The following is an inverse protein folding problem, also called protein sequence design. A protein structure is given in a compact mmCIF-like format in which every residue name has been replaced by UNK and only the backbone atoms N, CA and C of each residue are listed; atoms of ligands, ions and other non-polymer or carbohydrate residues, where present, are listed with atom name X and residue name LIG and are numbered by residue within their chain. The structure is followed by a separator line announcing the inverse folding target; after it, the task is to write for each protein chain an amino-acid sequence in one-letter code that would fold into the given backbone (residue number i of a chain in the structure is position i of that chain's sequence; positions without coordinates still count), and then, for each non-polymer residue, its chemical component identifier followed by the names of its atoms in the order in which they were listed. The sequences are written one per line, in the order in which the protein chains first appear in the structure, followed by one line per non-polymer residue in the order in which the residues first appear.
data_IF_490474704559
#
_entry.id   IF_490474704559
#
_cell.length_a   1.000
_cell.length_b   1.000
_cell.length_c   1.000
_cell.angle_alpha   90.00
_cell.angle_beta   90.00
_cell.angle_gamma   90.00
#
_symmetry.space_group_name_H-M   'P 1'
#
loop_
_entity.id
_entity.type
_entity.pdbx_description
1 polymer ?
#
# COMPACT_ATOMS: atom_id res chain seq x y z
N UNK A 1 -47.52 -5.75 18.99
CA UNK A 1 -46.31 -5.65 18.60
C UNK A 1 -45.30 -6.52 19.28
N UNK A 2 -44.66 -8.28 18.79
CA UNK A 2 -43.96 -8.42 19.73
C UNK A 2 -42.35 -8.41 19.48
N UNK A 3 -41.93 -8.22 20.61
CA UNK A 3 -40.29 -8.08 20.92
C UNK A 3 -39.30 -9.41 19.70
N UNK A 4 -38.69 -8.95 18.87
CA UNK A 4 -37.49 -9.76 17.83
C UNK A 4 -36.93 -10.67 19.34
N UNK A 5 -37.33 -11.72 19.57
CA UNK A 5 -36.75 -12.88 20.54
C UNK A 5 -35.81 -13.76 20.45
N UNK A 6 -35.34 -13.49 19.01
CA UNK A 6 -33.89 -14.33 18.44
C UNK A 6 -32.63 -13.46 18.57
N UNK A 7 -32.75 -11.86 18.23
CA UNK A 7 -30.99 -11.45 18.09
C UNK A 7 -30.04 -11.49 19.17
N UNK A 8 -31.11 -11.34 20.47
CA UNK A 8 -30.01 -11.17 21.56
C UNK A 8 -28.84 -12.65 21.79
N UNK A 9 -29.75 -13.60 20.74
CA UNK A 9 -28.67 -14.70 21.77
C UNK A 9 -27.97 -15.18 19.85
N UNK A 10 -28.02 -14.37 19.10
CA UNK A 10 -26.97 -14.20 17.82
C UNK A 10 -25.82 -13.09 18.16
N UNK A 11 -25.99 -12.52 19.04
CA UNK A 11 -25.14 -11.54 19.41
C UNK A 11 -24.43 -11.44 20.66
N UNK A 12 -25.13 -12.52 21.37
CA UNK A 12 -24.45 -13.21 22.74
C UNK A 12 -23.30 -13.76 21.74
N UNK A 13 -23.54 -14.77 21.40
CA UNK A 13 -22.63 -16.20 20.74
C UNK A 13 -21.51 -15.42 19.79
N UNK A 14 -22.13 -14.33 19.22
CA UNK A 14 -20.86 -13.44 18.22
C UNK A 14 -19.96 -12.92 19.57
N UNK A 15 -20.95 -11.85 20.63
CA UNK A 15 -19.51 -11.70 21.37
C UNK A 15 -18.67 -12.66 21.84
N UNK A 16 -19.67 -13.86 22.70
CA UNK A 16 -18.56 -14.93 23.12
C UNK A 16 -17.54 -15.38 22.02
N UNK A 17 -17.52 -15.21 20.47
CA UNK A 17 -17.07 -15.75 19.73
C UNK A 17 -16.14 -14.81 19.20
N UNK A 18 -16.48 -13.65 19.44
CA UNK A 18 -15.50 -12.69 19.32
C UNK A 18 -14.45 -12.65 20.55
N UNK A 19 -14.46 -12.74 21.52
CA UNK A 19 -14.06 -12.39 23.14
C UNK A 19 -13.02 -13.80 22.66
N UNK A 20 -13.58 -14.72 22.25
CA UNK A 20 -12.48 -16.00 23.03
C UNK A 20 -11.42 -15.77 21.21
N UNK A 21 -12.15 -15.46 20.34
CA UNK A 21 -10.88 -15.08 19.73
C UNK A 21 -9.41 -14.23 19.64
N UNK A 22 -10.20 -12.99 20.71
CA UNK A 22 -9.36 -11.78 21.36
C UNK A 22 -8.58 -12.55 22.46
N UNK A 23 -9.37 -13.17 23.14
CA UNK A 23 -8.78 -14.23 24.25
C UNK A 23 -7.05 -15.28 23.75
N UNK A 24 -7.56 -15.68 22.50
CA UNK A 24 -7.02 -16.66 22.15
C UNK A 24 -5.34 -16.04 21.27
N UNK A 25 -5.92 -15.22 20.47
CA UNK A 25 -4.42 -13.56 20.02
C UNK A 25 -3.66 -13.58 21.41
N UNK A 26 -4.19 -12.83 22.60
CA UNK A 26 -3.83 -12.72 23.89
C UNK A 26 -3.01 -13.87 24.35
N UNK A 27 -3.60 -14.45 24.05
CA UNK A 27 -3.03 -15.87 24.82
C UNK A 27 -1.61 -16.16 24.04
N UNK A 28 -1.56 -16.50 22.46
CA UNK A 28 -0.49 -16.64 21.58
C UNK A 28 0.91 -15.33 21.70
N UNK A 29 0.25 -13.98 22.00
CA UNK A 29 1.32 -13.28 22.84
C UNK A 29 2.42 -13.16 23.95
N UNK A 30 1.28 -13.68 25.07
CA UNK A 30 2.08 -14.35 26.42
C UNK A 30 2.74 -15.60 25.91
N UNK A 31 2.22 -16.36 25.13
CA UNK A 31 3.64 -17.46 25.16
C UNK A 31 4.45 -16.87 24.23
N UNK A 32 4.30 -16.27 23.23
CA UNK A 32 5.65 -15.20 22.37
C UNK A 32 6.57 -14.83 23.65
N UNK A 33 6.52 -14.43 25.09
CA UNK A 33 7.23 -14.27 25.73
C UNK A 33 8.10 -15.71 26.62
N UNK A 34 7.73 -16.96 26.44
CA UNK A 34 8.31 -17.89 27.02
C UNK A 34 9.63 -18.43 26.41
N UNK A 35 10.79 -18.26 27.18
CA UNK A 35 11.84 -18.92 26.49
C UNK A 35 11.55 -20.73 25.77
N UNK A 36 12.02 -20.65 25.12
CA UNK A 36 11.61 -21.92 24.16
C UNK A 36 12.93 -22.50 23.30
N UNK A 37 13.28 -23.81 23.30
CA UNK A 37 14.15 -24.50 22.80
C UNK A 37 14.75 -23.96 21.07
N UNK A 38 15.59 -23.86 20.74
CA UNK A 38 15.82 -23.96 19.50
C UNK A 38 14.97 -24.99 18.22
N UNK A 39 14.66 -25.77 18.75
CA UNK A 39 14.17 -27.38 18.08
C UNK A 39 12.80 -26.52 17.62
N UNK A 40 12.52 -26.02 18.78
CA UNK A 40 10.77 -26.08 18.96
C UNK A 40 10.54 -24.70 18.62
N UNK A 41 11.48 -23.59 18.71
CA UNK A 41 11.22 -22.53 17.91
C UNK A 41 11.40 -22.40 16.54
N UNK A 42 12.33 -23.32 15.43
CA UNK A 42 12.51 -23.86 14.33
C UNK A 42 11.27 -24.60 14.15
N UNK A 43 10.62 -25.19 14.66
CA UNK A 43 9.45 -26.52 13.96
C UNK A 43 7.97 -24.99 14.26
N UNK A 44 7.81 -24.67 14.95
CA UNK A 44 7.03 -23.34 15.09
C UNK A 44 7.05 -22.17 14.31
N UNK A 45 8.30 -21.23 13.82
CA UNK A 45 8.84 -20.83 12.48
C UNK A 45 8.34 -21.22 11.15
N UNK A 46 8.73 -22.47 10.81
CA UNK A 46 8.74 -23.46 10.37
C UNK A 46 7.18 -23.81 9.97
N UNK A 47 6.27 -23.96 10.73
CA UNK A 47 4.88 -24.12 10.32
C UNK A 47 4.08 -22.87 10.03
N UNK A 48 4.72 -21.80 11.04
CA UNK A 48 3.92 -20.63 10.59
C UNK A 48 4.30 -19.81 9.34
N UNK A 49 5.68 -19.86 8.45
CA UNK A 49 6.12 -19.50 7.40
C UNK A 49 5.38 -20.54 6.76
N UNK A 50 5.42 -21.73 6.51
CA UNK A 50 4.75 -22.52 5.27
C UNK A 50 3.55 -21.98 5.79
N UNK A 51 2.63 -22.23 6.33
CA UNK A 51 1.21 -21.36 6.40
C UNK A 51 1.24 -20.30 5.59
N UNK A 52 2.21 -19.17 6.16
CA UNK A 52 1.83 -18.21 5.46
C UNK A 52 2.33 -18.02 3.33
N UNK A 53 3.42 -18.92 3.76
CA UNK A 53 3.85 -19.69 1.84
C UNK A 53 2.39 -20.05 1.04
N UNK A 54 1.85 -20.76 1.94
CA UNK A 54 0.84 -21.58 1.36
C UNK A 54 -0.46 -20.70 1.13
N UNK A 55 -1.18 -19.57 2.21
CA UNK A 55 -2.09 -19.01 2.15
C UNK A 55 -1.53 -18.22 1.22
N UNK A 56 -0.24 -17.63 0.20
CA UNK A 56 -0.03 -16.92 -0.84
C UNK A 56 0.11 -17.73 -1.88
N UNK A 57 0.14 -18.88 -2.02
CA UNK A 57 0.49 -19.50 -3.19
C UNK A 57 -1.12 -20.07 -3.78
N UNK A 58 -2.29 -20.08 -2.47
CA UNK A 58 -3.55 -20.52 -3.09
C UNK A 58 -4.11 -19.09 -3.85
N UNK A 59 -3.60 -18.03 -2.84
CA UNK A 59 -4.45 -16.76 -3.12
C UNK A 59 -3.73 -16.29 -5.15
N UNK A 60 -2.43 -17.08 -5.15
CA UNK A 60 -2.35 -16.44 -6.97
C UNK A 60 -2.69 -17.24 -7.50
N UNK A 61 -2.78 -18.89 -6.99
CA UNK A 61 -3.54 -19.74 -8.26
C UNK A 61 -4.92 -20.01 -8.65
N UNK A 62 -5.87 -19.50 -7.15
CA UNK A 62 -6.89 -19.99 -7.44
C UNK A 62 -8.09 -18.63 -7.44
N UNK A 63 -8.89 -18.24 -7.82
CA UNK A 63 -10.15 -17.53 -7.46
C UNK A 63 -10.96 -17.72 -6.27
N UNK A 64 -10.47 -16.96 -5.63
CA UNK A 64 -11.08 -17.12 -4.30
C UNK A 64 -12.38 -15.90 -3.99
N UNK A 65 -13.35 -16.59 -2.74
CA UNK A 65 -14.32 -15.15 -2.59
C UNK A 65 -13.77 -14.07 -1.82
N UNK A 66 -14.09 -13.03 -1.84
CA UNK A 66 -13.28 -11.98 -1.35
C UNK A 66 -13.43 -12.24 -0.14
N UNK A 67 -14.10 -12.66 0.68
CA UNK A 67 -14.13 -12.75 2.39
C UNK A 67 -13.14 -13.43 2.77
N UNK A 68 -12.87 -14.78 1.73
CA UNK A 68 -11.62 -15.68 2.00
C UNK A 68 -10.25 -14.81 1.50
N UNK A 69 -10.04 -13.98 0.90
CA UNK A 69 -8.72 -12.86 0.69
C UNK A 69 -8.78 -12.12 1.27
N UNK A 70 -9.66 -12.07 1.98
CA UNK A 70 -9.24 -10.87 3.62
C UNK A 70 -9.21 -11.54 4.55
N UNK A 71 -9.40 -12.76 4.84
CA UNK A 71 -9.19 -13.53 6.10
C UNK A 71 -7.71 -14.16 5.79
N UNK A 72 -7.46 -14.65 4.58
CA UNK A 72 -5.97 -15.29 4.57
C UNK A 72 -4.83 -13.51 4.11
N UNK A 73 -5.62 -12.44 4.66
CA UNK A 73 -4.37 -11.30 4.35
C UNK A 73 -4.55 -11.07 5.53
N UNK A 74 -5.35 -10.94 6.81
CA UNK A 74 -5.09 -10.70 7.74
C UNK A 74 -4.59 -11.42 8.96
N UNK A 75 -4.92 -13.42 8.52
CA UNK A 75 -4.39 -14.11 9.21
C UNK A 75 -2.67 -13.68 8.76
N UNK A 76 -2.28 -13.51 7.59
CA UNK A 76 -0.91 -13.45 7.30
C UNK A 76 0.00 -12.12 8.08
N UNK A 77 -0.56 -11.02 7.75
CA UNK A 77 -0.56 -10.13 9.43
C UNK A 77 -0.34 -10.62 10.48
N UNK A 78 -1.37 -10.78 11.10
CA UNK A 78 -1.42 -11.48 12.64
C UNK A 78 -0.01 -12.60 12.40
N UNK A 79 -0.22 -13.44 11.87
CA UNK A 79 1.23 -14.14 11.85
C UNK A 79 2.42 -13.63 11.96
N UNK A 80 3.32 -12.45 10.96
CA UNK A 80 3.84 -11.93 10.58
C UNK A 80 4.35 -10.89 11.67
N UNK A 81 3.12 -10.29 11.94
CA UNK A 81 3.50 -9.49 13.49
C UNK A 81 3.68 -10.24 14.74
N UNK A 82 2.89 -11.69 15.07
CA UNK A 82 3.46 -12.77 15.78
C UNK A 82 5.24 -12.67 15.58
N UNK A 83 5.46 -13.03 15.00
CA UNK A 83 7.06 -13.65 14.59
C UNK A 83 8.02 -12.49 14.69
N UNK A 84 7.86 -11.28 14.67
CA UNK A 84 8.38 -10.15 14.98
C UNK A 84 8.10 -9.96 16.39
N UNK A 85 7.12 -10.03 16.89
CA UNK A 85 7.46 -9.76 18.54
C UNK A 85 8.41 -10.86 18.86
N UNK A 86 7.94 -12.01 18.75
CA UNK A 86 8.52 -13.06 18.91
C UNK A 86 10.04 -13.33 18.76
N UNK A 87 10.73 -12.60 17.88
CA UNK A 87 12.04 -12.65 17.28
C UNK A 87 12.53 -11.21 18.07
N UNK A 88 11.98 -10.45 17.91
CA UNK A 88 12.23 -9.38 19.14
C UNK A 88 12.66 -9.42 21.07
N UNK A 89 11.53 -10.43 21.38
CA UNK A 89 11.73 -11.01 22.31
C UNK A 89 12.94 -11.68 22.60
N UNK A 90 12.97 -12.47 21.68
CA UNK A 90 14.51 -13.92 21.90
C UNK A 90 15.79 -12.38 21.52
N UNK A 91 15.80 -11.27 20.70
CA UNK A 91 16.40 -10.53 20.41
C UNK A 91 17.35 -10.06 22.00
N UNK A 92 16.44 -9.16 22.76
CA UNK A 92 16.75 -8.47 23.80
C UNK A 92 16.54 -9.70 24.96
N UNK A 93 16.23 -10.74 25.24
CA UNK A 93 16.52 -11.98 26.33
C UNK A 93 17.63 -13.13 26.03
N UNK A 94 18.13 -12.78 24.87
CA UNK A 94 19.09 -14.03 24.62
C UNK A 94 20.56 -13.27 23.81
N UNK A 95 20.39 -12.31 23.15
CA UNK A 95 21.59 -12.01 22.16
C UNK A 95 22.60 -10.35 22.58
N UNK A 96 21.87 -9.48 23.58
CA UNK A 96 22.24 -8.47 24.09
C UNK A 96 22.89 -8.60 24.91
N UNK A 97 24.10 -7.86 25.17
CA UNK A 97 24.72 -8.11 26.61
C UNK A 97 25.99 -8.78 26.92
N UNK A 98 27.19 -8.90 27.59
CA UNK A 98 28.11 -10.09 28.36
C UNK A 98 29.19 -10.33 27.56
N UNK A 99 29.43 -9.32 26.69
CA UNK A 99 30.84 -9.68 25.79
C UNK A 99 31.27 -8.18 25.81
N UNK A 100 31.37 -6.94 26.88
CA UNK A 100 31.99 -6.21 27.25
C UNK A 100 31.09 -4.97 26.22
N UNK A 101 32.05 -3.42 26.78
CA UNK A 101 30.83 -2.09 26.12
C UNK A 101 31.19 -1.85 24.73
N UNK A 102 31.98 -2.16 23.87
CA UNK A 102 31.48 -2.11 22.26
C UNK A 102 30.88 -3.04 22.11
N UNK A 103 30.60 -3.80 22.34
CA UNK A 103 29.89 -5.33 21.91
C UNK A 103 28.30 -4.35 22.29
N UNK A 104 28.12 -4.58 23.79
CA UNK A 104 26.88 -3.90 23.99
C UNK A 104 26.26 -2.80 23.44
N UNK A 105 27.43 -1.72 23.19
CA UNK A 105 26.45 -0.32 22.32
C UNK A 105 26.46 -0.88 20.58
N UNK A 106 27.32 -1.41 20.51
CA UNK A 106 26.93 -1.71 18.68
C UNK A 106 25.55 -2.78 18.90
N UNK A 107 25.95 -3.90 19.46
CA UNK A 107 24.37 -4.59 19.88
C UNK A 107 23.07 -4.09 20.10
N UNK A 108 23.12 -3.04 21.33
CA UNK A 108 21.91 -2.15 21.39
C UNK A 108 21.55 -1.01 20.17
N UNK A 109 22.46 -0.50 19.43
CA UNK A 109 22.21 0.21 18.03
C UNK A 109 21.77 -0.49 17.19
N UNK A 110 22.14 -1.94 16.72
CA UNK A 110 22.09 -2.26 15.90
C UNK A 110 20.24 -3.18 16.23
N UNK A 111 19.79 -3.10 17.49
CA UNK A 111 18.38 -3.55 18.30
C UNK A 111 17.50 -2.52 17.57
N UNK A 112 17.98 -0.99 18.22
CA UNK A 112 17.02 0.06 17.72
C UNK A 112 16.92 0.32 16.51
N UNK A 113 17.53 0.02 15.37
CA UNK A 113 17.69 0.05 13.61
C UNK A 113 17.06 -1.35 13.50
N UNK A 114 16.60 -2.72 13.89
CA UNK A 114 15.56 -3.38 14.05
C UNK A 114 14.51 -3.02 14.37
N UNK A 115 14.74 -2.54 15.52
CA UNK A 115 12.49 -1.75 16.25
C UNK A 115 12.32 -0.90 15.18
N UNK A 116 13.52 -0.17 14.56
CA UNK A 116 12.80 0.51 13.31
C UNK A 116 12.52 0.41 12.31
N UNK A 117 13.08 -0.86 11.47
CA UNK A 117 12.25 -1.76 10.71
C UNK A 117 11.10 -2.22 11.11
N UNK A 118 11.32 -2.69 12.31
CA UNK A 118 9.90 -3.57 13.13
C UNK A 118 8.33 -2.55 13.27
N UNK A 119 8.81 -1.59 13.23
CA UNK A 119 7.80 -0.56 13.17
C UNK A 119 7.48 -0.11 11.97
N UNK A 120 8.26 -0.06 11.32
CA UNK A 120 8.16 0.34 9.34
C UNK A 120 7.20 -0.64 9.17
N UNK A 121 7.53 -2.12 9.09
CA UNK A 121 7.14 -3.09 8.85
C UNK A 121 5.34 -3.25 9.42
N UNK A 122 5.51 -2.69 10.91
CA UNK A 122 4.00 -2.78 10.71
C UNK A 122 2.73 -1.44 10.89
N UNK A 123 3.54 -0.64 10.50
CA UNK A 123 2.84 0.60 9.97
C UNK A 123 2.14 0.61 8.74
N UNK A 124 3.07 -0.55 7.78
CA UNK A 124 3.03 -1.24 6.21
C UNK A 124 1.47 -1.99 6.62
N UNK A 125 1.65 -3.36 7.30
CA UNK A 125 0.93 -3.96 7.94
C UNK A 125 -0.76 -3.39 7.91
N UNK A 126 -0.47 -2.30 9.03
CA UNK A 126 -2.07 -1.44 9.44
C UNK A 126 -2.25 -0.57 8.18
N UNK A 127 -1.53 -0.42 6.76
CA UNK A 127 -2.03 0.86 5.68
C UNK A 127 -2.60 -0.49 4.82
N UNK A 128 -2.24 -1.39 4.68
CA UNK A 128 -2.65 -2.89 3.69
C UNK A 128 -3.77 -3.86 4.22
N UNK A 129 -4.13 -3.62 5.99
CA UNK A 129 -5.28 -4.14 6.58
C UNK A 129 -6.41 -4.74 5.76
N UNK A 130 -7.13 -3.04 5.26
CA UNK A 130 -8.39 -3.07 4.61
C UNK A 130 -8.31 -2.36 3.27
N UNK A 131 -8.02 -3.14 2.36
CA UNK A 131 -7.98 -2.51 1.35
C UNK A 131 -9.30 -2.30 0.52
N UNK A 132 -9.45 -0.57 0.08
CA UNK A 132 -10.42 -0.04 -0.48
C UNK A 132 -10.91 -0.53 -2.16
N UNK A 133 -11.55 -1.58 -2.25
CA UNK A 133 -11.94 -2.07 -3.92
C UNK A 133 -13.15 -0.74 -4.13
N UNK A 134 -12.35 -0.27 -5.14
CA UNK A 134 -13.43 0.78 -6.06
C UNK A 134 -13.91 0.29 -7.43
N UNK A 135 -15.18 -0.18 -7.53
CA UNK A 135 -15.23 -0.16 -8.65
C UNK A 135 -15.19 1.13 -9.80
N UNK A 136 -15.60 0.94 -10.72
CA UNK A 136 -15.48 2.08 -12.04
C UNK A 136 -17.20 2.21 -11.81
N UNK A 137 -17.44 3.37 -11.74
CA UNK A 137 -18.70 4.09 -11.69
C UNK A 137 -19.25 4.40 -12.81
N UNK A 138 -20.02 3.72 -13.86
CA UNK A 138 -20.39 4.11 -14.69
C UNK A 138 -20.64 5.57 -14.65
N UNK A 139 -20.39 6.38 -16.47
CA UNK A 139 -21.01 7.95 -16.51
C UNK A 139 -22.33 7.77 -16.01
N UNK A 140 -23.44 9.21 -15.91
CA UNK A 140 -24.74 8.80 -16.63
C UNK A 140 -25.13 8.48 -17.54
N UNK A 141 -26.12 8.37 -18.13
CA UNK A 141 -26.29 8.18 -19.62
C UNK A 141 -26.37 9.41 -20.64
N UNK A 142 -26.91 10.31 -19.72
CA UNK A 142 -27.09 12.07 -20.18
C UNK A 142 -25.73 12.07 -20.09
N UNK A 143 -25.17 12.93 -21.24
CA UNK A 143 -23.88 13.70 -21.32
C UNK A 143 -23.81 14.88 -21.19
N UNK A 144 -25.16 15.17 -20.78
CA UNK A 144 -25.19 16.78 -21.17
C UNK A 144 -25.60 17.11 -19.27
N UNK A 145 -25.73 16.00 -18.65
CA UNK A 145 -25.49 16.14 -16.91
C UNK A 145 -23.55 15.91 -16.97
N UNK A 146 -22.66 15.66 -17.64
CA UNK A 146 -21.37 15.76 -17.55
C UNK A 146 -20.72 17.10 -17.23
N UNK A 147 -19.95 17.16 -16.29
CA UNK A 147 -18.96 18.02 -15.81
C UNK A 147 -18.40 18.60 -17.14
N UNK A 148 -17.54 19.61 -16.93
CA UNK A 148 -16.42 19.91 -17.50
C UNK A 148 -15.57 19.98 -17.37
N UNK A 149 -14.21 19.02 -18.01
CA UNK A 149 -12.65 18.48 -17.60
C UNK A 149 -11.94 19.10 -18.07
N UNK A 150 -11.31 19.68 -17.41
CA UNK A 150 -9.77 20.41 -17.88
C UNK A 150 -8.37 19.15 -17.79
N UNK A 151 -7.68 18.78 -18.65
CA UNK A 151 -6.57 17.76 -18.88
C UNK A 151 -5.50 18.65 -18.90
N UNK A 152 -4.59 18.69 -17.41
CA UNK A 152 -3.56 19.21 -17.61
C UNK A 152 -2.38 17.97 -17.60
N UNK A 153 -1.54 18.66 -18.64
CA UNK A 153 -0.67 18.21 -19.20
C UNK A 153 0.81 19.03 -18.51
N UNK A 154 1.80 18.73 -17.90
CA UNK A 154 2.93 19.87 -17.46
C UNK A 154 3.75 19.09 -18.18
N UNK A 155 4.96 20.05 -18.36
CA UNK A 155 6.43 19.50 -19.55
C UNK A 155 7.32 20.72 -18.47
N UNK A 156 8.39 20.18 -18.80
CA UNK A 156 9.53 20.91 -18.77
C UNK A 156 10.73 20.62 -19.47
N UNK A 157 11.30 19.64 -19.77
CA UNK A 157 12.46 18.84 -20.35
C UNK A 157 12.04 17.40 -21.45
N UNK A 158 10.72 17.23 -21.05
CA UNK A 158 10.72 16.08 -21.88
C UNK A 158 10.65 16.33 -23.26
N UNK A 159 11.44 14.65 -23.82
CA UNK A 159 11.38 14.64 -25.56
C UNK A 159 10.23 14.70 -26.29
N UNK A 160 10.30 15.66 -27.32
CA UNK A 160 8.75 15.87 -27.95
C UNK A 160 8.18 14.65 -28.62
N UNK A 161 8.50 13.31 -28.90
CA UNK A 161 8.07 12.19 -28.81
C UNK A 161 7.32 12.03 -28.06
N UNK A 162 7.93 11.78 -26.70
CA UNK A 162 6.88 11.26 -25.82
C UNK A 162 5.72 12.26 -25.21
N UNK A 163 5.89 13.70 -25.72
CA UNK A 163 4.67 14.53 -25.36
C UNK A 163 4.01 14.34 -26.35
N UNK A 164 4.13 14.15 -27.27
CA UNK A 164 3.26 13.92 -28.54
C UNK A 164 2.39 12.68 -28.20
N UNK A 165 3.16 11.51 -28.03
CA UNK A 165 2.41 10.30 -27.14
C UNK A 165 0.95 10.65 -26.03
N UNK A 166 1.54 11.42 -25.10
CA UNK A 166 0.73 11.96 -24.16
C UNK A 166 -0.42 12.92 -24.44
N UNK A 167 -0.29 13.27 -25.44
CA UNK A 167 -1.02 14.99 -25.60
C UNK A 167 -2.35 13.87 -26.40
N UNK A 168 -1.74 12.82 -27.78
CA UNK A 168 -2.44 12.34 -28.81
C UNK A 168 -3.55 11.39 -28.04
N UNK A 169 -2.80 10.81 -26.70
CA UNK A 169 -3.75 9.89 -26.06
C UNK A 169 -5.06 11.04 -25.12
N UNK A 170 -4.22 12.03 -24.23
CA UNK A 170 -5.45 13.20 -23.97
C UNK A 170 -6.46 13.05 -24.79
N UNK A 171 -6.11 13.39 -26.13
CA UNK A 171 -7.32 14.17 -26.86
C UNK A 171 -8.10 13.07 -27.43
N UNK A 172 -7.88 11.26 -27.32
CA UNK A 172 -8.58 10.20 -27.65
C UNK A 172 -9.94 9.82 -26.89
N UNK A 173 -9.35 10.62 -25.67
CA UNK A 173 -10.35 9.95 -24.43
C UNK A 173 -11.68 10.39 -24.69
N UNK A 174 -12.63 9.45 -24.91
CA UNK A 174 -14.33 9.46 -25.16
C UNK A 174 -14.61 10.43 -24.14
N UNK A 175 -14.98 11.63 -24.64
CA UNK A 175 -15.45 12.59 -23.65
C UNK A 175 -16.23 13.52 -24.71
N UNK A 176 -17.34 14.33 -24.36
CA UNK A 176 -18.20 15.34 -25.42
C UNK A 176 -16.93 16.42 -25.69
N UNK A 177 -17.06 16.64 -26.89
CA UNK A 177 -15.67 17.68 -27.26
C UNK A 177 -15.85 19.34 -26.52
N UNK A 178 -17.19 19.61 -26.55
CA UNK A 178 -17.48 20.85 -25.82
C UNK A 178 -17.45 21.34 -24.45
N UNK A 179 -16.80 20.00 -23.65
CA UNK A 179 -17.28 19.85 -22.01
C UNK A 179 -15.12 19.50 -21.77
N UNK A 180 -14.71 19.36 -22.92
CA UNK A 180 -13.68 18.58 -22.45
C UNK A 180 -11.95 19.59 -23.17
N UNK A 181 -11.11 19.63 -22.10
CA UNK A 181 -9.90 20.38 -22.73
C UNK A 181 -8.71 20.13 -22.21
N UNK A 182 -7.74 20.16 -22.99
CA UNK A 182 -6.85 19.38 -23.02
C UNK A 182 -5.37 20.93 -23.04
N UNK A 183 -4.91 21.39 -21.65
CA UNK A 183 -4.03 22.30 -21.56
C UNK A 183 -2.62 21.54 -21.51
N UNK A 184 -1.60 21.66 -22.20
CA UNK A 184 -0.21 21.46 -22.23
C UNK A 184 0.34 22.89 -21.71
N UNK A 185 1.11 22.60 -20.43
CA UNK A 185 1.59 23.41 -19.55
C UNK A 185 3.27 23.14 -19.23
N UNK A 186 3.82 24.48 -20.38
CA UNK A 186 5.50 23.97 -20.98
C UNK A 186 5.85 25.04 -19.93
N UNK A 187 6.46 24.48 -18.99
CA UNK A 187 7.58 25.05 -18.04
C UNK A 187 9.17 25.12 -18.11
N UNK A 188 9.04 24.25 -19.32
CA UNK A 188 11.00 24.53 -19.50
C UNK A 188 10.94 25.63 -20.88
N UNK A 189 9.46 25.99 -21.56
CA UNK A 189 10.02 27.22 -22.67
C UNK A 189 9.13 28.07 -22.16
N UNK A 190 9.37 28.91 -21.19
CA UNK A 190 8.66 30.20 -20.28
C UNK A 190 9.27 31.38 -20.92
N UNK A 191 8.48 32.57 -20.74
CA UNK A 191 9.16 34.06 -21.43
C UNK A 191 11.15 34.39 -20.75
N UNK A 192 10.53 34.20 -19.82
CA UNK A 192 11.89 33.86 -18.39
C UNK A 192 12.99 33.31 -18.68
N UNK A 193 12.58 32.02 -19.00
CA UNK A 193 13.72 31.19 -19.16
C UNK A 193 14.26 31.18 -20.95
N UNK A 194 14.00 31.44 -21.78
CA UNK A 194 13.98 31.97 -23.36
C UNK A 194 14.72 33.09 -23.32
N UNK A 195 14.37 34.39 -22.37
CA UNK A 195 15.41 35.44 -21.99
C UNK A 195 16.63 35.45 -21.58
N UNK A 196 17.14 33.76 -20.83
CA UNK A 196 18.04 33.74 -20.20
C UNK A 196 18.89 32.90 -21.38
N UNK A 197 20.17 33.67 -21.68
CA UNK A 197 21.04 33.09 -23.07
C UNK A 197 21.89 31.47 -22.54
N UNK A 198 21.72 31.61 -20.84
CA UNK A 198 22.61 29.98 -20.37
C UNK A 198 21.47 28.84 -20.82
N UNK A 199 20.27 29.38 -20.56
CA UNK A 199 19.16 28.38 -20.36
C UNK A 199 18.23 28.09 -21.49
N UNK A 200 18.08 28.77 -22.52
CA UNK A 200 17.53 29.57 -23.33
C UNK A 200 17.39 28.01 -24.75
N UNK A 201 18.76 27.18 -24.87
CA UNK A 201 19.41 26.50 -25.54
C UNK A 201 18.42 24.79 -25.22
N UNK A 202 18.02 25.16 -23.95
CA UNK A 202 17.34 23.24 -23.29
C UNK A 202 15.97 23.68 -23.36
N UNK A 203 15.66 25.16 -23.51
CA UNK A 203 14.05 25.76 -23.41
C UNK A 203 13.36 26.09 -24.35
N UNK A 204 14.17 25.46 -25.94
CA UNK A 204 13.07 25.52 -27.16
C UNK A 204 11.84 23.89 -27.55
N UNK A 205 11.07 24.42 -26.83
CA UNK A 205 10.19 22.97 -27.14
C UNK A 205 9.84 23.21 -28.72
N UNK A 206 10.51 21.79 -28.85
CA UNK A 206 9.85 21.96 -31.14
C UNK A 206 8.58 22.17 -31.18
N UNK A 207 9.06 22.97 -32.91
CA UNK A 207 7.88 23.95 -33.34
C UNK A 207 6.61 22.58 -33.65
N UNK A 208 6.72 21.08 -33.73
CA UNK A 208 5.98 20.58 -34.16
C UNK A 208 4.90 20.24 -33.05
N UNK A 209 5.34 20.53 -31.57
CA UNK A 209 4.05 20.16 -30.58
C UNK A 209 3.65 21.79 -30.48
N UNK A 210 4.17 22.55 -30.46
CA UNK A 210 2.94 24.14 -30.28
C UNK A 210 1.88 23.97 -31.38
N UNK A 211 1.80 23.40 -32.62
CA UNK A 211 1.04 23.21 -33.57
C UNK A 211 -0.07 22.53 -33.11
N UNK A 212 0.03 21.38 -32.14
CA UNK A 212 -0.49 20.81 -31.70
C UNK A 212 -1.51 21.48 -30.97
N UNK A 213 -1.23 22.30 -29.67
CA UNK A 213 -1.93 23.00 -28.49
C UNK A 213 -2.66 24.05 -29.72
N UNK A 214 -2.02 24.70 -30.36
CA UNK A 214 -3.36 25.45 -31.20
C UNK A 214 -4.50 25.33 -32.18
N UNK A 215 -4.71 23.85 -32.11
CA UNK A 215 -6.17 23.19 -32.70
C UNK A 215 -6.41 22.40 -31.67
N UNK A 216 -6.04 22.61 -30.57
CA UNK A 216 -7.20 22.35 -29.02
C UNK A 216 -7.63 22.92 -28.57
#
# INVERSE_FOLDING_TARGET
MPFKQGKWLEALLLGLAVSGFVASIFLAFVLALLPVSNQAQALVSVVLVGILMMQLFLLKRLVLPQLLVDSFRVTNIVIAIYLIFRYLVWRVEFTIGGYGFASDFFGTLLFLAELYAAGYAILGFFVTFTPRHRQPVPLPLDADSWPVVDVLVPTYNEPTEILRVTLLGALQIDYPKEKFCVHLLDDGGTDDRCANPKIAEVSMVDPSVKTIISRV
#
